data_IF_109082337037
#
_entry.id   IF_109082337037
#
_cell.length_a   1.000
_cell.length_b   1.000
_cell.length_c   1.000
_cell.angle_alpha   90.00
_cell.angle_beta   90.00
_cell.angle_gamma   90.00
#
_symmetry.space_group_name_H-M   'P 1'
#
loop_
_entity.id
_entity.type
_entity.pdbx_description
1 polymer ?
#
# COMPACT_ATOMS: atom_id res chain seq x y z
N UNK A 1 13.76 -2.25 -10.57
CA UNK A 1 12.60 -1.44 -10.48
C UNK A 1 11.36 -2.20 -8.96
N UNK A 2 11.11 -1.15 -8.26
CA UNK A 2 10.09 -1.41 -7.54
C UNK A 2 8.54 -1.37 -8.47
N UNK A 3 8.35 -2.81 -7.76
CA UNK A 3 6.80 -3.14 -7.90
C UNK A 3 5.84 -2.96 -6.71
N UNK A 4 4.57 -1.99 -7.22
CA UNK A 4 3.84 -1.78 -5.82
C UNK A 4 2.68 -2.14 -6.72
N UNK A 5 1.42 -3.15 -5.94
CA UNK A 5 0.31 -3.14 -6.48
C UNK A 5 -0.72 -2.43 -5.42
N UNK A 6 -1.73 -2.24 -5.79
CA UNK A 6 -3.02 -1.59 -5.73
C UNK A 6 -4.26 -2.56 -5.27
N UNK A 7 -4.92 -3.05 -4.38
CA UNK A 7 -5.91 -3.73 -4.00
C UNK A 7 -7.54 -2.99 -3.60
N UNK A 8 -8.08 -3.13 -4.65
CA UNK A 8 -9.60 -2.40 -4.65
C UNK A 8 -9.55 -1.36 -4.64
N UNK A 9 -10.78 -0.26 -3.67
CA UNK A 9 -10.38 0.97 -3.21
C UNK A 9 -11.39 1.49 -4.17
N UNK A 10 -11.37 2.79 -4.10
CA UNK A 10 -12.60 3.74 -4.81
C UNK A 10 -11.82 4.73 -5.84
N UNK A 11 -12.22 6.11 -6.06
CA UNK A 11 -11.49 7.23 -7.05
C UNK A 11 -10.14 7.27 -6.57
N UNK A 12 -9.78 7.49 -5.19
CA UNK A 12 -8.92 7.68 -4.81
C UNK A 12 -7.28 6.79 -5.19
N UNK A 13 -7.98 5.37 -5.57
CA UNK A 13 -6.58 4.30 -5.80
C UNK A 13 -6.70 4.23 -6.98
N UNK A 14 -7.60 4.77 -8.30
CA UNK A 14 -7.34 4.89 -9.18
C UNK A 14 -6.49 6.18 -9.48
N UNK A 15 -6.69 7.69 -9.00
CA UNK A 15 -5.84 8.47 -9.06
C UNK A 15 -3.92 8.16 -8.61
N UNK A 16 -4.36 7.22 -7.42
CA UNK A 16 -2.75 6.27 -7.09
C UNK A 16 -2.01 5.42 -8.16
N UNK A 17 -2.85 5.11 -8.91
CA UNK A 17 -2.39 4.36 -9.65
C UNK A 17 -1.62 4.69 -10.66
N UNK A 18 -2.36 6.17 -11.45
CA UNK A 18 -2.01 7.16 -12.29
C UNK A 18 -0.60 7.51 -11.77
N UNK A 19 -0.39 8.19 -10.75
CA UNK A 19 0.47 8.81 -10.23
C UNK A 19 1.82 8.34 -9.84
N UNK A 20 1.78 6.45 -9.41
CA UNK A 20 2.52 5.64 -9.62
C UNK A 20 3.02 5.40 -10.82
N UNK A 21 2.70 5.00 -11.60
CA UNK A 21 2.93 4.91 -13.38
C UNK A 21 3.48 6.55 -13.71
N UNK A 22 3.51 7.52 -13.71
CA UNK A 22 4.01 8.96 -13.70
C UNK A 22 5.52 9.09 -13.22
N UNK A 23 5.32 8.29 -12.18
CA UNK A 23 6.84 8.35 -11.33
C UNK A 23 7.52 7.34 -11.95
N UNK A 24 7.14 6.53 -12.85
CA UNK A 24 7.91 5.04 -13.31
C UNK A 24 7.87 4.03 -12.71
N UNK A 25 6.91 3.85 -11.73
CA UNK A 25 7.12 2.21 -10.53
C UNK A 25 6.38 1.44 -11.66
N UNK A 26 6.57 0.42 -11.56
CA UNK A 26 6.19 -0.83 -11.85
C UNK A 26 4.80 -1.03 -11.31
N UNK A 27 3.81 -0.40 -11.74
CA UNK A 27 2.08 -0.83 -11.09
C UNK A 27 1.35 -1.58 -11.26
N UNK A 28 0.81 -2.14 -10.44
CA UNK A 28 -0.60 -3.69 -10.37
C UNK A 28 -1.50 -2.86 -9.91
N UNK A 29 -2.87 -3.94 -10.28
CA UNK A 29 -4.06 -3.33 -9.67
C UNK A 29 -4.63 -4.47 -9.85
N UNK A 30 -5.46 -5.15 -8.23
CA UNK A 30 -6.44 -5.99 -8.52
C UNK A 30 -7.76 -5.33 -8.21
N UNK A 31 -9.17 -5.78 -8.05
CA UNK A 31 -10.00 -5.95 -8.00
C UNK A 31 -10.59 -4.15 -8.07
N UNK A 32 -9.86 -3.23 -8.56
CA UNK A 32 -9.88 -1.59 -9.46
C UNK A 32 -10.56 -1.95 -10.50
N UNK A 33 -11.50 -1.23 -11.31
CA UNK A 33 -12.01 -1.19 -12.49
C UNK A 33 -12.02 0.10 -12.69
N UNK A 34 -11.73 1.02 -13.77
CA UNK A 34 -11.60 2.52 -13.62
C UNK A 34 -11.34 2.28 -15.31
N UNK A 35 -12.27 3.61 -16.28
CA UNK A 35 -11.92 4.12 -17.17
C UNK A 35 -10.54 4.56 -17.13
N UNK A 36 -10.20 5.65 -15.92
CA UNK A 36 -8.98 6.29 -15.53
C UNK A 36 -8.09 5.54 -15.37
N UNK A 37 -7.78 4.20 -15.30
CA UNK A 37 -6.26 3.67 -14.65
C UNK A 37 -5.84 3.64 -15.90
N UNK A 38 -4.36 3.61 -15.99
CA UNK A 38 -3.80 3.96 -16.96
C UNK A 38 -3.57 2.39 -18.00
N UNK A 39 -3.19 2.87 -19.22
CA UNK A 39 -2.95 1.66 -20.24
C UNK A 39 -1.78 1.09 -19.66
N UNK A 40 -0.95 1.28 -19.16
CA UNK A 40 0.56 0.90 -18.77
C UNK A 40 0.53 0.24 -17.60
N UNK A 41 -0.76 -0.10 -16.64
CA UNK A 41 -1.03 -0.61 -15.58
C UNK A 41 -1.35 -1.84 -15.68
N UNK A 42 -0.91 -2.88 -15.18
CA UNK A 42 -0.83 -4.21 -15.17
C UNK A 42 -2.11 -4.43 -14.31
N UNK A 43 -2.88 -5.23 -14.78
CA UNK A 43 -4.15 -5.77 -13.88
C UNK A 43 -4.11 -7.31 -13.63
N UNK A 44 -3.79 -7.49 -12.29
CA UNK A 44 -3.57 -8.92 -12.01
C UNK A 44 -4.74 -10.12 -12.33
N UNK A 45 -4.23 -11.00 -12.26
CA UNK A 45 -5.17 -11.70 -12.49
C UNK A 45 -6.04 -12.83 -11.28
N UNK A 46 -4.41 -12.73 -10.13
CA UNK A 46 -5.15 -13.21 -8.74
C UNK A 46 -4.39 -12.50 -7.60
N UNK A 47 -4.67 -13.14 -7.00
CA UNK A 47 -4.09 -12.32 -5.78
C UNK A 47 -2.78 -13.18 -5.18
N UNK A 48 -2.25 -13.70 -5.94
CA UNK A 48 -0.89 -14.71 -6.02
C UNK A 48 -0.30 -14.05 -6.68
N UNK A 49 -0.29 -12.84 -8.03
CA UNK A 49 0.02 -12.19 -8.98
C UNK A 49 0.41 -10.76 -8.30
N UNK A 50 -0.29 -10.18 -7.08
CA UNK A 50 -0.45 -9.35 -6.40
C UNK A 50 0.62 -9.62 -5.27
N UNK A 51 0.71 -10.74 -4.37
CA UNK A 51 2.16 -11.35 -3.55
C UNK A 51 3.19 -10.75 -3.98
N UNK A 52 3.59 -11.19 -5.24
CA UNK A 52 4.91 -10.78 -5.96
C UNK A 52 5.20 -9.74 -6.08
N UNK A 53 4.29 -8.03 -5.74
CA UNK A 53 5.01 -7.07 -5.68
C UNK A 53 5.70 -6.68 -4.41
N UNK A 54 6.42 -5.85 -4.11
CA UNK A 54 7.37 -5.52 -2.80
C UNK A 54 6.42 -4.59 -1.73
N UNK A 55 5.49 -3.48 -2.55
CA UNK A 55 4.82 -3.47 -1.54
C UNK A 55 3.18 -3.33 -2.41
N UNK A 56 1.90 -3.60 -1.31
CA UNK A 56 0.36 -3.74 -1.90
C UNK A 56 0.10 -2.86 -0.31
N UNK A 57 -0.93 -1.72 -1.69
CA UNK A 57 -1.62 -0.81 -0.97
C UNK A 57 -3.10 -1.53 -0.64
N UNK A 58 -3.45 -1.03 0.54
CA UNK A 58 -5.01 -2.21 0.15
C UNK A 58 -6.04 -0.47 0.20
N UNK A 59 -7.01 -1.00 0.20
CA UNK A 59 -8.39 0.29 -0.13
C UNK A 59 -8.39 1.08 1.46
N UNK A 60 -8.85 2.38 1.69
CA UNK A 60 -9.22 3.36 2.90
C UNK A 60 -10.44 3.23 2.49
N UNK A 61 -11.54 2.74 3.69
CA UNK A 61 -11.17 1.91 4.85
C UNK A 61 -10.88 0.59 4.09
N UNK A 62 -10.11 -0.14 4.75
CA UNK A 62 -9.47 -1.49 4.37
C UNK A 62 -10.74 -2.28 3.90
N UNK A 63 -12.35 -2.81 5.24
CA UNK A 63 -13.13 -3.06 4.81
C UNK A 63 -14.36 -2.31 5.49
N UNK A 64 -15.51 -2.23 5.22
CA UNK A 64 -16.92 -1.69 5.51
C UNK A 64 -17.97 -3.18 6.30
N UNK A 65 -17.59 -4.35 5.83
CA UNK A 65 -18.51 -5.22 6.46
C UNK A 65 -17.44 -6.23 7.59
N UNK A 66 -16.33 -5.87 7.83
CA UNK A 66 -15.34 -6.60 8.63
C UNK A 66 -14.60 -8.08 7.65
N UNK A 67 -15.44 -8.28 6.57
CA UNK A 67 -15.38 -9.69 5.91
C UNK A 67 -14.68 -9.44 4.90
N UNK A 68 -14.81 -8.26 4.08
CA UNK A 68 -14.46 -8.15 2.57
C UNK A 68 -13.38 -6.78 2.84
N UNK A 69 -12.56 -6.91 1.09
CA UNK A 69 -11.84 -5.71 1.40
C UNK A 69 -13.03 -5.18 0.44
N UNK A 70 -12.65 -3.19 0.67
CA UNK A 70 -13.78 -2.21 0.31
C UNK A 70 -13.21 -2.09 -1.09
N UNK A 71 -13.74 -2.53 -2.14
CA UNK A 71 -14.02 -2.45 -3.67
C UNK A 71 -15.01 -2.07 -4.33
N UNK A 72 -15.37 -0.95 -4.47
CA UNK A 72 -16.56 -0.05 -4.76
C UNK A 72 -16.68 -0.06 -5.84
N UNK A 73 -15.89 -0.20 -6.77
CA UNK A 73 -15.10 0.09 -8.10
C UNK A 73 -15.05 -1.27 -8.93
N UNK A 74 -14.86 -2.72 -8.49
CA UNK A 74 -14.96 -4.04 -8.89
C UNK A 74 -16.49 -4.78 -8.57
N UNK A 75 -16.45 -5.82 -9.87
CA UNK A 75 -17.45 -6.79 -9.33
C UNK A 75 -17.09 -8.08 -8.89
N UNK A 76 -15.69 -7.77 -8.78
CA UNK A 76 -14.79 -8.59 -7.50
C UNK A 76 -15.05 -8.77 -6.18
N UNK A 77 -15.53 -9.43 -5.60
CA UNK A 77 -15.24 -9.33 -3.65
C UNK A 77 -14.42 -10.09 -3.86
N UNK A 78 -13.50 -9.85 -2.60
CA UNK A 78 -12.42 -10.39 -2.22
C UNK A 78 -12.53 -10.37 -0.58
N UNK A 79 -12.30 -11.51 -0.29
CA UNK A 79 -12.41 -11.13 1.06
C UNK A 79 -10.89 -11.61 1.83
N UNK A 80 -10.95 -10.85 2.90
CA UNK A 80 -9.80 -10.56 3.79
C UNK A 80 -9.46 -11.77 4.19
N UNK A 81 -9.82 -12.67 4.42
CA UNK A 81 -9.14 -13.80 4.64
C UNK A 81 -8.17 -14.51 3.56
N UNK A 82 -8.85 -14.90 1.73
CA UNK A 82 -8.00 -14.95 0.96
C UNK A 82 -7.11 -13.60 0.62
N UNK A 83 -7.05 -12.41 1.04
CA UNK A 83 -6.26 -11.49 0.97
C UNK A 83 -5.34 -11.99 1.53
N UNK A 84 -5.29 -11.96 2.87
CA UNK A 84 -4.29 -12.38 4.20
C UNK A 84 -3.53 -13.58 4.05
N UNK A 85 -4.44 -14.71 3.37
CA UNK A 85 -3.74 -16.00 2.92
C UNK A 85 -2.41 -16.27 1.92
N UNK A 86 -3.00 -15.10 0.75
CA UNK A 86 -2.00 -14.66 -0.52
C UNK A 86 -0.81 -13.70 -0.02
N UNK A 87 -1.00 -13.33 1.33
CA UNK A 87 0.49 -12.17 1.19
C UNK A 87 1.79 -13.30 1.60
N UNK A 88 2.57 -12.81 1.76
CA UNK A 88 3.82 -13.36 2.17
C UNK A 88 5.36 -12.70 2.32
N UNK A 89 5.52 -12.50 1.44
CA UNK A 89 6.72 -11.24 1.47
C UNK A 89 6.85 -9.58 0.97
N UNK A 90 5.69 -9.17 1.12
CA UNK A 90 5.02 -7.86 0.64
C UNK A 90 5.04 -7.40 1.99
N UNK A 91 5.14 -5.78 1.55
CA UNK A 91 4.89 -4.81 3.08
C UNK A 91 3.55 -4.43 2.65
N UNK A 92 2.49 -4.55 3.47
CA UNK A 92 1.46 -4.30 3.24
C UNK A 92 1.00 -2.53 3.92
N UNK A 93 0.63 -1.55 2.93
CA UNK A 93 -0.03 -0.25 3.76
C UNK A 93 -1.18 -0.74 3.37
N UNK A 94 -1.96 -0.57 4.60
CA UNK A 94 -3.41 -0.93 4.69
C UNK A 94 -3.42 0.80 5.56
N UNK A 95 -5.13 0.31 5.84
CA UNK A 95 -5.64 1.71 6.81
C UNK A 95 -7.37 1.20 7.24
N UNK A 96 -7.36 2.21 8.72
CA UNK A 96 -8.56 1.46 9.36
C UNK A 96 -9.25 0.17 9.76
N UNK A 97 -8.04 -0.58 10.10
CA UNK A 97 -7.90 -1.36 10.50
C UNK A 97 -8.56 -1.96 11.67
N UNK A 98 -9.90 -3.02 11.83
CA UNK A 98 -10.05 -2.86 13.43
C UNK A 98 -9.23 -3.70 13.61
N UNK A 99 -9.95 -4.80 15.09
CA UNK A 99 -8.67 -5.75 15.84
C UNK A 99 -8.56 -6.92 15.01
N UNK A 100 -9.83 -7.43 14.96
CA UNK A 100 -9.72 -8.75 14.34
C UNK A 100 -8.63 -8.93 13.02
N UNK A 101 -8.52 -7.92 12.29
CA UNK A 101 -7.88 -7.70 11.01
C UNK A 101 -6.08 -7.49 11.72
N UNK A 102 -5.89 -7.07 12.79
CA UNK A 102 -4.68 -6.90 12.84
C UNK A 102 -4.25 -8.22 14.28
N UNK A 103 -5.33 -8.19 14.59
CA UNK A 103 -5.02 -10.21 15.16
C UNK A 103 -4.55 -11.12 13.90
N UNK A 104 -5.27 -10.75 12.80
CA UNK A 104 -4.93 -11.98 11.80
C UNK A 104 -3.50 -11.84 10.89
N UNK A 105 -3.23 -10.26 11.13
CA UNK A 105 -1.63 -9.61 10.50
C UNK A 105 -0.97 -10.59 11.51
N UNK A 106 -0.88 -10.34 12.52
CA UNK A 106 0.11 -10.84 13.59
C UNK A 106 0.42 -12.10 13.96
N UNK A 107 -1.19 -13.08 13.48
CA UNK A 107 -0.69 -14.47 13.77
C UNK A 107 -0.08 -15.02 12.28
N UNK A 108 0.26 -14.39 11.20
CA UNK A 108 0.63 -15.07 10.00
C UNK A 108 1.86 -14.13 9.93
N UNK A 109 2.45 -13.83 10.95
CA UNK A 109 3.65 -12.62 10.93
C UNK A 109 3.43 -11.88 9.82
N UNK A 110 2.35 -11.22 9.19
CA UNK A 110 2.63 -10.13 8.11
C UNK A 110 3.33 -8.82 8.21
N UNK A 111 4.17 -8.68 7.47
CA UNK A 111 5.09 -6.98 7.90
C UNK A 111 3.63 -6.40 7.47
N UNK A 112 2.85 -4.97 7.97
CA UNK A 112 2.44 -4.08 7.85
C UNK A 112 2.50 -2.82 8.00
N UNK A 113 1.79 -1.81 7.32
CA UNK A 113 1.91 0.13 7.76
C UNK A 113 0.42 0.13 8.22
N UNK A 114 -0.59 0.38 8.80
CA UNK A 114 -1.50 1.21 9.73
C UNK A 114 -1.41 2.75 9.15
N UNK A 115 -1.83 3.03 7.74
CA UNK A 115 -1.38 4.41 7.20
C UNK A 115 -2.75 5.56 8.37
N UNK A 116 -3.55 5.08 8.99
CA UNK A 116 -4.14 6.24 9.90
C UNK A 116 -3.17 6.24 11.23
N UNK A 117 -3.05 5.55 11.63
CA UNK A 117 -1.60 5.46 13.19
C UNK A 117 -0.46 6.28 13.08
N UNK A 118 -0.32 6.63 11.55
CA UNK A 118 0.52 7.40 11.69
C UNK A 118 0.48 8.79 12.04
N UNK A 119 1.18 8.91 13.09
CA UNK A 119 1.39 10.10 13.70
C UNK A 119 2.20 11.54 12.73
N UNK A 120 1.95 12.79 13.32
CA UNK A 120 2.57 13.91 12.24
C UNK A 120 3.70 13.19 12.10
N UNK A 121 4.52 13.02 13.51
CA UNK A 121 6.45 12.88 13.63
C UNK A 121 6.69 11.71 12.79
N UNK A 122 5.72 10.53 12.99
CA UNK A 122 6.08 9.32 11.84
C UNK A 122 5.93 9.41 10.33
N UNK A 123 4.71 10.43 9.91
CA UNK A 123 4.78 11.15 8.45
C UNK A 123 5.77 11.55 8.22
N UNK A 124 6.72 12.86 8.58
CA UNK A 124 7.91 13.33 8.59
C UNK A 124 9.13 12.53 8.42
N UNK A 125 8.95 11.52 9.33
CA UNK A 125 10.34 10.28 9.34
C UNK A 125 10.20 9.56 8.40
N UNK A 126 8.72 9.47 7.64
CA UNK A 126 9.14 8.53 6.57
C UNK A 126 9.37 9.30 5.19
N UNK A 127 8.82 10.37 5.21
CA UNK A 127 9.40 11.05 4.04
C UNK A 127 11.13 11.19 4.49
N UNK A 128 11.65 12.07 5.66
CA UNK A 128 12.91 12.03 5.64
C UNK A 128 13.75 10.69 5.29
N UNK A 129 13.18 9.33 5.64
CA UNK A 129 14.07 7.83 4.99
C UNK A 129 13.87 8.14 3.47
N UNK A 130 12.73 8.48 3.13
CA UNK A 130 13.02 8.58 1.87
C UNK A 130 13.73 9.57 1.18
N UNK A 131 13.70 10.43 1.80
CA UNK A 131 15.03 11.56 0.86
C UNK A 131 16.04 10.99 1.06
N UNK A 132 16.57 10.61 2.56
CA UNK A 132 17.76 10.07 3.20
C UNK A 132 18.34 8.92 2.23
N UNK A 133 17.04 8.43 1.55
CA UNK A 133 17.51 6.87 0.67
C UNK A 133 17.97 7.72 -0.33
N UNK A 134 17.48 8.61 -1.14
CA UNK A 134 17.95 9.54 -2.33
C UNK A 134 19.26 9.95 -2.16
N UNK A 135 19.20 10.92 -0.82
CA UNK A 135 20.49 11.70 -0.62
C UNK A 135 21.82 10.92 0.28
N UNK A 136 21.63 9.67 -0.14
CA UNK A 136 22.70 8.69 0.05
C UNK A 136 23.84 8.73 -0.57
N UNK A 137 24.01 9.36 -1.57
CA UNK A 137 25.19 9.75 -2.16
C UNK A 137 25.71 11.30 -1.81
N UNK A 138 24.81 11.89 -1.56
CA UNK A 138 25.82 13.28 -0.90
C UNK A 138 25.25 13.89 0.58
N UNK A 139 26.94 14.00 0.80
CA UNK A 139 26.61 14.86 2.11
C UNK A 139 26.26 14.41 3.67
N UNK A 140 27.55 13.69 4.40
CA UNK A 140 27.80 13.93 5.54
C UNK A 140 28.28 15.66 5.35
N UNK A 141 27.97 16.03 6.93
CA UNK A 141 27.68 17.27 7.02
C UNK A 141 26.84 18.29 6.98
N UNK A 142 26.09 18.71 8.35
CA UNK A 142 25.77 20.10 8.57
C UNK A 142 25.02 19.76 9.67
N UNK A 143 26.16 20.20 10.64
CA UNK A 143 25.28 20.97 11.81
C UNK A 143 24.23 20.55 13.11
N UNK A 144 24.67 20.26 14.60
CA UNK A 144 24.12 20.78 15.52
C UNK A 144 23.89 22.05 15.27
N UNK A 145 22.58 22.57 15.59
CA UNK A 145 22.36 23.26 16.60
C UNK A 145 20.66 23.32 17.26
N UNK A 146 20.37 23.40 18.39
CA UNK A 146 19.21 23.35 18.59
C UNK A 146 18.60 22.35 19.58
N UNK A 147 19.47 21.78 20.98
CA UNK A 147 19.03 21.58 22.23
C UNK A 147 19.20 22.62 23.24
N UNK A 148 18.69 23.32 24.12
CA UNK A 148 18.65 24.39 24.82
C UNK A 148 19.61 23.68 26.02
#
# INVERSE_FOLDING_TARGET
MVSIAIVGGDLRFVRLAQILVNQGFNTLVYALEHPDLPEEVTVAQSLKDVAKCKYVVGPIPFSRDGNNLFTPLSKESVSITSFLDSMYSSILCLSALNTKVVDELNKRELKYIDMIEMDEVAILNAINIKTRSILGKKKARLCCVHQV
#
